data_IF_863041333103
#
_entry.id   IF_863041333103
#
_cell.length_a   1.000
_cell.length_b   1.000
_cell.length_c   1.000
_cell.angle_alpha   90.00
_cell.angle_beta   90.00
_cell.angle_gamma   90.00
#
_symmetry.space_group_name_H-M   'P 1'
#
loop_
_entity.id
_entity.type
_entity.pdbx_description
1 polymer ?
#
# COMPACT_ATOMS: atom_id res chain seq x y z
N UNK A 1 -11.61 2.22 -21.19
CA UNK A 1 -10.47 2.26 -20.65
C UNK A 1 -10.10 0.67 -19.97
N UNK A 2 -9.48 -0.67 -20.81
CA UNK A 2 -9.62 -1.47 -19.96
C UNK A 2 -8.19 -1.65 -19.05
N UNK A 3 -8.31 -1.86 -17.71
CA UNK A 3 -7.14 -1.36 -17.44
C UNK A 3 -5.98 -2.85 -17.43
N UNK A 4 -4.88 -2.66 -18.18
CA UNK A 4 -3.59 -3.89 -18.81
C UNK A 4 -3.37 -4.81 -18.07
N UNK A 5 -3.38 -4.39 -16.69
CA UNK A 5 -2.41 -5.17 -15.71
C UNK A 5 -3.93 -5.65 -14.15
N UNK A 6 -3.52 -6.39 -13.80
CA UNK A 6 -3.74 -6.80 -12.80
C UNK A 6 -3.74 -6.42 -11.13
N UNK A 7 -4.43 -5.79 -10.86
CA UNK A 7 -4.61 -5.14 -8.91
C UNK A 7 -2.79 -6.01 -8.43
N UNK A 8 -3.20 -6.92 -8.49
CA UNK A 8 -2.24 -8.44 -7.92
C UNK A 8 -0.74 -7.84 -8.41
N UNK A 9 -0.92 -7.89 -9.93
CA UNK A 9 0.33 -7.58 -10.84
C UNK A 9 1.03 -6.41 -10.18
N UNK A 10 0.14 -5.12 -10.23
CA UNK A 10 0.52 -3.97 -9.64
C UNK A 10 0.80 -3.79 -8.18
N UNK A 11 0.93 -4.47 -7.48
CA UNK A 11 0.81 -4.51 -5.83
C UNK A 11 2.33 -5.05 -5.41
N UNK A 12 2.95 -5.45 -6.30
CA UNK A 12 4.41 -5.41 -5.84
C UNK A 12 5.37 -4.38 -6.99
N UNK A 13 4.74 -3.24 -7.12
CA UNK A 13 5.75 -2.57 -7.55
C UNK A 13 7.29 -2.02 -6.99
N UNK A 14 8.28 -1.96 -7.55
CA UNK A 14 9.35 -1.53 -7.16
C UNK A 14 9.82 -0.31 -5.59
N UNK A 15 8.15 0.13 -5.66
CA UNK A 15 8.32 1.37 -4.05
C UNK A 15 7.56 0.53 -2.88
N UNK A 16 7.92 -0.57 -3.70
CA UNK A 16 7.60 -1.61 -2.26
C UNK A 16 9.29 -2.45 -1.78
N UNK A 17 10.08 -2.16 -2.93
CA UNK A 17 11.43 -2.97 -1.92
C UNK A 17 11.77 -2.27 -1.22
N UNK A 18 12.74 -2.94 -0.10
CA UNK A 18 13.35 -2.39 1.09
C UNK A 18 14.18 -1.28 0.61
N UNK A 19 14.96 -0.86 -0.59
CA UNK A 19 15.82 -0.60 -0.68
C UNK A 19 15.11 0.90 -1.31
N UNK A 20 13.58 0.72 -1.32
CA UNK A 20 13.25 2.31 -2.06
C UNK A 20 12.33 2.64 -0.82
N UNK A 21 11.72 1.55 0.47
CA UNK A 21 11.40 2.41 1.98
C UNK A 21 11.52 3.79 2.67
N UNK A 22 13.06 3.91 2.21
CA UNK A 22 13.90 4.79 3.25
C UNK A 22 13.60 6.20 2.18
N UNK A 23 13.16 6.17 1.05
CA UNK A 23 13.20 7.18 0.32
C UNK A 23 11.98 7.56 -0.36
N UNK A 24 10.86 6.54 0.21
CA UNK A 24 9.77 7.33 -0.07
C UNK A 24 9.12 8.01 0.31
N UNK A 25 9.51 9.06 1.35
CA UNK A 25 9.18 10.53 1.46
C UNK A 25 9.85 11.50 0.11
N UNK A 26 10.74 11.23 -0.60
CA UNK A 26 11.19 11.87 -1.48
C UNK A 26 10.77 11.61 -2.42
N UNK A 27 10.54 10.08 -2.98
CA UNK A 27 9.83 9.65 -4.53
C UNK A 27 8.57 10.23 -4.28
N UNK A 28 8.10 10.17 -3.49
CA UNK A 28 6.95 10.47 -3.05
C UNK A 28 6.59 12.37 -3.88
N UNK A 29 7.26 12.89 -2.65
CA UNK A 29 7.53 14.40 -2.81
C UNK A 29 8.01 14.82 -5.08
N UNK A 30 8.45 13.77 -5.26
CA UNK A 30 8.80 13.74 -7.17
C UNK A 30 7.89 13.47 -7.51
N UNK A 31 7.05 12.57 -7.04
CA UNK A 31 6.17 11.89 -8.13
C UNK A 31 4.47 13.02 -8.07
N UNK A 32 4.15 13.02 -6.51
CA UNK A 32 3.02 13.54 -6.58
C UNK A 32 2.66 14.68 -7.22
N UNK A 33 3.34 15.56 -7.93
CA UNK A 33 3.22 16.43 -9.02
C UNK A 33 2.14 15.99 -10.30
N UNK A 34 2.82 14.45 -10.47
CA UNK A 34 2.45 13.71 -11.62
C UNK A 34 0.88 13.24 -11.32
N UNK A 35 0.59 12.47 -10.33
CA UNK A 35 -0.20 12.45 -9.60
C UNK A 35 -1.96 13.28 -9.48
N UNK A 36 -1.25 14.43 -9.20
CA UNK A 36 -1.88 15.63 -9.58
C UNK A 36 -2.37 15.92 -10.85
N UNK A 37 -1.58 15.60 -11.69
CA UNK A 37 -1.68 16.48 -13.27
C UNK A 37 -2.93 15.34 -13.81
N UNK A 38 -2.44 13.86 -13.39
CA UNK A 38 -2.95 12.86 -14.48
C UNK A 38 -4.66 13.02 -13.57
N UNK A 39 -4.76 13.24 -12.64
CA UNK A 39 -5.64 13.06 -11.72
C UNK A 39 -6.52 14.55 -12.53
N UNK A 40 -6.16 15.53 -12.78
CA UNK A 40 -6.19 16.80 -13.65
C UNK A 40 -7.06 16.78 -14.66
N UNK A 41 -6.32 15.58 -15.47
CA UNK A 41 -6.70 15.54 -16.74
C UNK A 41 -7.62 14.42 -17.18
N UNK A 42 -7.60 13.70 -15.83
CA UNK A 42 -8.71 13.08 -16.27
C UNK A 42 -10.26 13.47 -15.91
N UNK A 43 -10.07 14.13 -14.55
CA UNK A 43 -11.33 15.12 -14.46
C UNK A 43 -11.81 16.10 -15.39
N UNK A 44 -10.71 16.41 -16.42
CA UNK A 44 -11.28 17.38 -17.41
C UNK A 44 -11.63 16.62 -18.63
N UNK A 45 -11.90 15.12 -18.69
CA UNK A 45 -12.29 14.57 -19.86
C UNK A 45 -13.44 14.38 -19.19
N UNK A 46 -13.96 13.69 -18.22
CA UNK A 46 -15.04 13.42 -17.56
C UNK A 46 -16.09 14.25 -17.84
N UNK A 47 -15.59 15.67 -17.16
CA UNK A 47 -16.62 16.65 -17.13
C UNK A 47 -16.91 17.17 -18.35
N UNK A 48 -15.95 16.88 -19.38
CA UNK A 48 -16.15 17.30 -21.04
C UNK A 48 -17.38 16.35 -21.59
N UNK A 49 -16.81 15.45 -21.14
CA UNK A 49 -18.00 14.35 -21.50
C UNK A 49 -19.68 14.20 -20.41
N UNK A 50 -19.55 15.29 -20.15
CA UNK A 50 -21.05 15.31 -18.97
C UNK A 50 -21.52 14.98 -17.81
N UNK A 51 -20.16 14.04 -17.69
CA UNK A 51 -20.30 13.74 -16.01
C UNK A 51 -20.29 14.52 -15.12
N UNK A 52 -20.57 14.61 -13.79
CA UNK A 52 -20.83 15.18 -12.82
C UNK A 52 -19.82 14.29 -12.07
N UNK A 53 -18.66 14.60 -11.52
CA UNK A 53 -17.48 14.03 -11.07
C UNK A 53 -16.98 14.35 -9.83
N UNK A 54 -17.46 13.53 -8.15
CA UNK A 54 -16.99 12.99 -7.25
C UNK A 54 -15.35 13.30 -7.02
N UNK A 55 -14.71 13.54 -5.88
CA UNK A 55 -13.41 13.52 -5.50
C UNK A 55 -13.71 12.76 -4.33
N UNK A 56 -12.92 12.15 -4.03
CA UNK A 56 -12.68 10.96 -2.79
C UNK A 56 -10.91 10.89 -3.02
N UNK A 57 -10.71 11.65 -1.69
CA UNK A 57 -9.23 10.89 -1.20
C UNK A 57 -8.48 11.63 0.16
N UNK A 58 -7.11 11.49 0.30
CA UNK A 58 -6.35 12.33 1.28
C UNK A 58 -6.44 13.43 0.82
N UNK A 59 -6.37 14.26 2.27
CA UNK A 59 -6.79 15.82 2.44
C UNK A 59 -5.29 16.01 1.29
N UNK A 60 -4.03 15.79 2.07
CA UNK A 60 -2.94 16.30 1.16
C UNK A 60 -2.81 16.02 -0.73
N UNK A 61 -3.57 15.77 -1.10
CA UNK A 61 -3.94 15.18 -2.97
C UNK A 61 -5.17 16.23 -3.07
N UNK A 62 -6.21 16.12 -2.16
CA UNK A 62 -6.96 16.91 -2.54
C UNK A 62 -7.41 18.43 -2.39
N UNK A 63 -5.86 18.72 -1.70
CA UNK A 63 -5.84 20.21 -1.41
C UNK A 63 -5.21 20.52 -2.53
N UNK A 64 -4.73 19.92 -4.03
CA UNK A 64 -4.09 20.46 -5.08
C UNK A 64 -5.17 20.35 -6.13
N UNK A 65 -5.99 19.78 -6.02
CA UNK A 65 -7.24 19.29 -6.65
C UNK A 65 -8.18 20.65 -6.41
N UNK A 66 -8.01 21.61 -7.74
CA UNK A 66 -8.97 22.62 -7.62
C UNK A 66 -10.14 22.33 -8.34
N UNK A 67 -11.55 21.62 -7.11
CA UNK A 67 -12.63 21.33 -7.87
C UNK A 67 -13.92 21.63 -6.00
N UNK A 68 -15.10 22.19 -6.62
CA UNK A 68 -15.70 22.14 -5.20
C UNK A 68 -16.35 20.83 -4.72
N UNK A 69 -16.03 19.97 -5.31
CA UNK A 69 -16.73 18.22 -5.10
C UNK A 69 -15.44 18.11 -4.65
N UNK A 70 -14.69 18.17 -3.36
CA UNK A 70 -13.97 17.50 -2.90
C UNK A 70 -14.61 16.59 -1.50
N UNK A 71 -14.19 15.28 -1.19
CA UNK A 71 -14.43 14.73 0.28
C UNK A 71 -13.42 13.94 0.56
N UNK A 72 -12.92 14.53 1.66
CA UNK A 72 -11.57 14.24 2.65
C UNK A 72 -12.23 12.54 3.13
N UNK A 73 -11.06 11.34 3.12
CA UNK A 73 -11.01 10.24 3.57
C UNK A 73 -10.92 10.62 4.82
N UNK A 74 -11.86 10.66 6.08
CA UNK A 74 -10.89 10.99 7.56
C UNK A 74 -11.68 9.08 7.62
N UNK A 75 -10.33 9.01 8.41
CA UNK A 75 -10.10 7.81 9.05
C UNK A 75 -9.50 7.80 10.86
N UNK A 76 -11.36 7.76 11.24
CA UNK A 76 -11.30 8.05 12.85
C UNK A 76 -10.61 7.75 13.92
N UNK A 77 -9.79 6.26 13.25
CA UNK A 77 -8.77 6.06 13.90
C UNK A 77 -7.04 5.44 13.44
N UNK A 78 -6.47 6.23 13.75
CA UNK A 78 -5.33 6.06 12.71
C UNK A 78 -4.57 4.79 13.26
N UNK A 79 -4.79 4.57 14.76
CA UNK A 79 -3.76 3.11 15.42
C UNK A 79 -4.60 2.35 14.65
N UNK A 80 -5.40 1.96 13.90
CA UNK A 80 -5.89 0.71 13.20
C UNK A 80 -5.04 0.57 11.69
N UNK A 81 -4.61 2.15 11.29
CA UNK A 81 -3.52 1.94 10.17
C UNK A 81 -1.99 1.25 10.64
N UNK A 82 -1.74 1.79 11.86
CA UNK A 82 -0.56 1.55 12.45
C UNK A 82 -0.66 -0.14 13.21
N UNK A 83 -1.48 -0.53 13.34
CA UNK A 83 -1.84 -2.32 13.84
C UNK A 83 -1.99 -2.90 12.47
N UNK A 84 -2.58 -2.60 11.67
CA UNK A 84 -2.76 -3.53 10.13
C UNK A 84 -1.48 -3.70 9.58
N UNK A 85 -0.60 -2.00 9.53
CA UNK A 85 0.60 -2.35 8.68
C UNK A 85 1.59 -3.25 9.75
N UNK A 86 1.47 -3.18 11.52
CA UNK A 86 2.52 -4.03 12.17
C UNK A 86 1.72 -5.62 11.51
N UNK A 87 1.10 -5.76 11.68
CA UNK A 87 0.19 -7.20 11.36
C UNK A 87 0.99 -7.79 10.41
N UNK A 88 0.77 -6.84 9.23
CA UNK A 88 1.19 -7.33 7.49
C UNK A 88 2.80 -7.10 7.49
N UNK A 89 3.87 -6.76 8.51
CA UNK A 89 5.11 -6.90 8.57
C UNK A 89 5.37 -8.21 9.39
N UNK A 90 4.67 -8.40 10.33
CA UNK A 90 4.87 -9.87 11.56
C UNK A 90 4.47 -11.02 9.98
N UNK A 91 2.99 -10.94 9.76
CA UNK A 91 3.13 -11.65 8.87
C UNK A 91 3.94 -11.96 7.13
N UNK A 92 4.68 -11.26 6.43
CA UNK A 92 5.38 -11.21 5.95
C UNK A 92 6.92 -11.77 6.08
N UNK A 93 6.84 -11.54 7.68
CA UNK A 93 8.14 -11.76 7.71
C UNK A 93 8.18 -13.25 8.36
N UNK A 94 7.27 -13.71 8.93
CA UNK A 94 6.89 -15.18 9.23
C UNK A 94 7.19 -16.42 7.86
N UNK A 95 6.12 -15.13 6.34
CA UNK A 95 6.15 -15.77 5.64
C UNK A 95 7.57 -16.39 4.74
N UNK A 96 8.54 -15.49 5.22
CA UNK A 96 9.59 -15.12 4.13
C UNK A 96 10.18 -16.17 5.34
N UNK A 97 10.37 -16.74 6.47
CA UNK A 97 10.83 -17.96 7.63
C UNK A 97 10.49 -19.40 6.96
N UNK A 98 9.15 -19.32 6.74
CA UNK A 98 8.42 -20.69 6.73
C UNK A 98 9.16 -21.03 5.17
N UNK A 99 8.81 -20.07 4.30
CA UNK A 99 9.67 -20.01 2.77
C UNK A 99 11.16 -20.39 3.19
N UNK A 100 12.61 -19.80 3.62
CA UNK A 100 13.42 -20.46 4.02
C UNK A 100 13.62 -21.77 4.80
N UNK A 101 12.82 -22.14 5.20
CA UNK A 101 12.60 -23.27 5.85
C UNK A 101 12.16 -24.36 5.05
N UNK A 102 11.32 -23.82 4.34
CA UNK A 102 10.47 -25.07 3.37
C UNK A 102 11.36 -25.52 1.85
N UNK A 103 12.42 -24.73 1.69
CA UNK A 103 13.57 -25.09 0.87
C UNK A 103 14.34 -26.48 1.16
N UNK A 104 14.04 -27.36 2.30
CA UNK A 104 14.53 -28.91 2.00
C UNK A 104 13.94 -29.66 3.28
N UNK A 105 12.59 -30.36 3.04
CA UNK A 105 12.11 -31.49 4.08
C UNK A 105 10.96 -31.57 3.31
N UNK A 106 10.61 -32.94 3.76
CA UNK A 106 9.42 -34.11 3.37
C UNK A 106 8.39 -33.47 3.41
N UNK A 107 7.10 -34.22 2.70
CA UNK A 107 5.93 -33.69 2.97
C UNK A 107 5.06 -34.55 3.74
N UNK A 108 4.95 -33.68 5.42
CA UNK A 108 4.74 -34.06 6.22
C UNK A 108 5.07 -33.48 7.63
N UNK A 109 6.23 -32.23 7.43
CA UNK A 109 6.41 -31.44 8.24
C UNK A 109 5.40 -30.25 8.66
N UNK A 110 4.26 -30.34 9.59
CA UNK A 110 3.66 -28.97 9.93
C UNK A 110 4.22 -27.93 10.04
N UNK A 111 4.36 -26.86 9.66
CA UNK A 111 4.84 -25.68 10.02
C UNK A 111 3.96 -25.20 10.75
N UNK A 112 4.71 -25.17 11.89
CA UNK A 112 3.63 -24.18 13.41
C UNK A 112 3.90 -22.72 12.84
N UNK A 113 3.03 -21.92 12.68
CA UNK A 113 2.73 -20.70 11.67
C UNK A 113 2.32 -20.16 12.95
N UNK A 114 2.48 -20.50 14.05
CA UNK A 114 2.18 -19.49 15.06
C UNK A 114 3.05 -19.51 16.00
N UNK A 115 3.90 -20.37 15.55
CA UNK A 115 5.23 -20.27 16.48
C UNK A 115 6.29 -19.40 15.31
N UNK A 116 5.91 -19.36 13.96
CA UNK A 116 6.80 -18.47 13.56
C UNK A 116 6.32 -16.66 13.36
N UNK A 117 5.01 -16.80 13.49
CA UNK A 117 4.41 -15.58 14.14
C UNK A 117 4.79 -15.11 15.36
N UNK A 118 4.89 -15.71 16.25
CA UNK A 118 5.67 -15.38 17.57
C UNK A 118 6.91 -15.15 17.67
N UNK A 119 8.13 -15.92 16.85
CA UNK A 119 9.14 -15.14 15.96
C UNK A 119 9.18 -14.27 15.66
N UNK A 120 8.78 -14.02 14.48
CA UNK A 120 8.76 -12.54 13.86
C UNK A 120 7.98 -11.09 14.80
N UNK A 121 7.46 -11.57 15.78
CA UNK A 121 6.65 -10.91 16.61
C UNK A 121 7.64 -9.80 17.47
N UNK A 122 8.80 -11.20 17.95
CA UNK A 122 9.79 -10.82 18.49
C UNK A 122 10.93 -10.25 18.17
N UNK A 123 11.19 -10.21 16.98
CA UNK A 123 12.20 -9.65 16.04
C UNK A 123 11.94 -8.16 15.32
N UNK A 124 10.71 -7.59 15.83
CA UNK A 124 9.92 -6.83 15.35
C UNK A 124 9.88 -5.58 16.61
N UNK A 125 9.77 -6.38 18.06
CA UNK A 125 9.86 -5.33 18.94
C UNK A 125 11.07 -4.88 19.63
N UNK A 126 12.46 -6.03 19.47
CA UNK A 126 13.65 -6.01 19.90
C UNK A 126 13.81 -6.36 21.47
N UNK A 127 13.28 -7.28 21.80
CA UNK A 127 13.05 -7.94 22.75
C UNK A 127 13.22 -9.58 22.43
#
# INVERSE_FOLDING_TARGET
>A
MCLSYLASEVKNTVLKESRIERSIPTVAGMTQGEVINFVRKALEQMTSSGYNVLMEGREQTLNYIRTPHRFEVILPNMALIGQRRAAQLVGARALDQIRCKGGGGEPGSEVDVHAEIREALKALVGT
#
